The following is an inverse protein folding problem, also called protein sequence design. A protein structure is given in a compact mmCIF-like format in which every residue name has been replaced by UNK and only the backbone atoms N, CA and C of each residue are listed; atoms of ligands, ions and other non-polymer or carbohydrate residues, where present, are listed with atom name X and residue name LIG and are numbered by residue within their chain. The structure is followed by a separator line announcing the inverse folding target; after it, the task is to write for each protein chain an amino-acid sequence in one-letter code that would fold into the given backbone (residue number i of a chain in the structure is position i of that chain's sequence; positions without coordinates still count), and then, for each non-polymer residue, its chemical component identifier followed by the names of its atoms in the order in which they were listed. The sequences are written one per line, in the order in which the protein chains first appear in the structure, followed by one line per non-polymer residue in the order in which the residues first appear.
data_IF_471278989499
#
_entry.id   IF_471278989499
#
_cell.length_a   1.000
_cell.length_b   1.000
_cell.length_c   1.000
_cell.angle_alpha   90.00
_cell.angle_beta   90.00
_cell.angle_gamma   90.00
#
_symmetry.space_group_name_H-M   'P 1'
#
loop_
_entity.id
_entity.type
_entity.pdbx_description
1 polymer ?
#
# COMPACT_ATOMS: atom_id res chain seq x y z
N UNK A 1 -34.61 42.08 -0.41
CA UNK A 1 -32.77 42.71 -0.95
C UNK A 1 -32.08 41.52 -1.24
N UNK A 2 -31.88 40.88 -2.88
CA UNK A 2 -30.83 40.20 -3.18
C UNK A 2 -29.55 40.73 -3.05
N UNK A 3 -28.66 39.60 -2.68
CA UNK A 3 -27.23 40.36 -2.54
C UNK A 3 -26.60 39.01 -3.47
N UNK A 4 -26.27 40.22 -4.37
CA UNK A 4 -25.24 39.39 -5.82
C UNK A 4 -24.44 38.67 -5.00
N UNK A 5 -23.97 37.38 -5.41
CA UNK A 5 -22.96 36.46 -5.66
C UNK A 5 -21.90 36.92 -6.23
N UNK A 6 -20.83 37.72 -6.17
CA UNK A 6 -19.47 37.79 -6.67
C UNK A 6 -18.81 36.38 -7.14
N UNK A 7 -18.73 36.39 -8.57
CA UNK A 7 -18.24 35.17 -8.92
C UNK A 7 -16.83 35.23 -8.45
N UNK A 8 -15.83 34.22 -7.44
CA UNK A 8 -15.07 33.87 -7.07
C UNK A 8 -14.07 33.85 -8.62
N UNK A 9 -13.31 35.20 -8.98
CA UNK A 9 -12.06 34.87 -10.33
C UNK A 9 -10.68 34.21 -9.64
N UNK A 10 -11.26 32.91 -9.72
CA UNK A 10 -9.64 32.38 -9.69
C UNK A 10 -8.19 32.90 -10.21
N UNK A 11 -7.60 33.29 -9.48
CA UNK A 11 -6.54 33.68 -10.34
C UNK A 11 -5.98 33.04 -10.81
N UNK A 12 -5.58 32.21 -11.74
CA UNK A 12 -4.71 31.17 -12.39
C UNK A 12 -3.58 31.62 -11.49
N UNK A 13 -2.01 30.46 -11.15
CA UNK A 13 -1.05 31.11 -10.30
C UNK A 13 -0.43 31.53 -11.44
N UNK A 14 0.66 32.19 -11.77
CA UNK A 14 1.69 32.65 -12.66
C UNK A 14 1.88 31.81 -12.97
N UNK A 15 2.57 31.29 -14.47
CA UNK A 15 3.31 29.83 -14.85
C UNK A 15 4.79 29.90 -13.97
N UNK A 16 5.31 29.46 -13.35
CA UNK A 16 5.91 28.70 -12.54
C UNK A 16 7.19 28.92 -13.45
N UNK A 17 8.47 29.53 -12.92
CA UNK A 17 9.39 29.68 -13.66
C UNK A 17 10.38 28.54 -14.24
N UNK A 18 10.18 27.98 -15.55
CA UNK A 18 10.75 27.01 -15.88
C UNK A 18 11.92 26.45 -15.43
N UNK A 19 11.74 25.10 -15.00
CA UNK A 19 12.89 24.41 -14.26
C UNK A 19 13.59 24.40 -15.83
N UNK A 20 15.06 24.63 -15.17
CA UNK A 20 16.20 24.64 -16.96
C UNK A 20 16.23 23.43 -16.90
N UNK A 21 16.19 21.99 -16.05
CA UNK A 21 16.15 21.06 -16.13
C UNK A 21 15.21 20.48 -17.14
N UNK A 22 14.23 21.00 -16.77
CA UNK A 22 12.87 20.20 -17.61
C UNK A 22 12.15 21.84 -18.98
N UNK A 23 13.12 21.70 -19.72
CA UNK A 23 12.19 22.34 -21.23
C UNK A 23 11.40 22.01 -21.54
N UNK A 24 10.80 22.96 -22.21
CA UNK A 24 9.16 22.43 -21.97
C UNK A 24 9.01 21.76 -23.32
N UNK A 25 10.14 21.55 -24.36
CA UNK A 25 10.20 21.11 -25.63
C UNK A 25 9.92 19.54 -25.37
N UNK A 26 11.12 19.39 -23.63
CA UNK A 26 11.13 17.97 -23.66
C UNK A 26 10.54 17.69 -22.86
N UNK A 27 9.37 17.91 -22.30
CA UNK A 27 8.15 17.65 -21.41
C UNK A 27 6.96 17.38 -22.71
N UNK A 28 7.17 18.02 -23.57
CA UNK A 28 6.20 18.10 -24.54
C UNK A 28 6.50 16.63 -24.99
N UNK A 29 7.78 16.60 -25.76
CA UNK A 29 8.10 15.11 -26.43
C UNK A 29 7.76 13.84 -25.91
N UNK A 30 8.35 13.86 -23.99
CA UNK A 30 7.98 12.50 -23.46
C UNK A 30 6.43 12.94 -22.61
N UNK A 31 5.56 14.13 -22.96
CA UNK A 31 4.34 13.66 -22.68
C UNK A 31 3.42 12.64 -23.39
N UNK A 32 3.25 11.70 -23.75
CA UNK A 32 2.92 10.47 -24.41
C UNK A 32 2.39 9.59 -23.29
N UNK A 33 1.23 8.89 -23.97
CA UNK A 33 0.80 7.39 -23.27
C UNK A 33 1.67 6.75 -23.93
N UNK A 34 1.90 6.15 -22.02
CA UNK A 34 2.74 4.82 -22.03
C UNK A 34 2.78 3.65 -21.61
N UNK A 35 3.07 1.99 -21.11
CA UNK A 35 2.45 1.72 -20.27
C UNK A 35 3.14 2.00 -18.63
N UNK A 36 2.26 1.32 -18.04
CA UNK A 36 2.69 1.70 -16.79
C UNK A 36 4.25 1.37 -16.46
N UNK A 37 5.44 1.63 -16.13
CA UNK A 37 6.42 1.19 -15.21
C UNK A 37 6.24 0.83 -13.70
N UNK A 38 5.36 0.59 -12.96
CA UNK A 38 5.70 0.22 -11.62
C UNK A 38 6.14 -0.83 -10.99
N UNK A 39 6.99 -1.44 -11.97
CA UNK A 39 7.94 -3.12 -11.87
C UNK A 39 8.42 -3.50 -12.48
N UNK A 40 9.07 -4.04 -12.79
CA UNK A 40 10.25 -4.82 -13.55
C UNK A 40 10.00 -6.38 -13.36
N UNK A 41 10.13 -7.27 -14.32
CA UNK A 41 9.42 -7.12 -15.45
C UNK A 41 8.24 -6.10 -15.28
N UNK A 42 8.16 -5.50 -16.43
CA UNK A 42 6.65 -4.72 -16.54
C UNK A 42 5.80 -5.48 -16.71
N UNK A 43 4.17 -5.29 -16.31
CA UNK A 43 3.21 -6.37 -16.53
C UNK A 43 3.03 -7.32 -17.94
N UNK A 44 3.14 -6.20 -19.00
CA UNK A 44 2.97 -7.04 -20.45
C UNK A 44 4.32 -8.02 -20.71
N UNK A 45 4.93 -8.10 -19.78
CA UNK A 45 6.40 -9.18 -19.71
C UNK A 45 5.97 -10.91 -19.16
N UNK A 46 4.73 -10.47 -18.23
CA UNK A 46 4.08 -11.73 -17.53
C UNK A 46 3.57 -12.77 -18.73
N UNK A 47 3.58 -13.98 -18.84
CA UNK A 47 2.84 -14.91 -19.93
C UNK A 47 2.76 -16.04 -18.28
N UNK A 48 1.85 -16.76 -19.00
CA UNK A 48 1.35 -18.08 -18.95
C UNK A 48 2.03 -19.34 -18.86
N UNK A 49 3.55 -18.95 -18.74
CA UNK A 49 4.76 -20.30 -18.81
C UNK A 49 5.05 -20.12 -17.86
N UNK A 50 4.73 -19.16 -17.03
CA UNK A 50 5.57 -18.93 -15.83
C UNK A 50 4.86 -19.43 -14.52
N UNK A 51 4.76 -20.56 -14.01
CA UNK A 51 3.69 -21.31 -12.97
C UNK A 51 4.36 -21.49 -12.08
N UNK A 52 3.28 -22.69 -11.28
CA UNK A 52 3.85 -22.61 -9.73
C UNK A 52 5.02 -23.42 -9.60
N UNK A 53 5.56 -24.16 -10.98
CA UNK A 53 6.99 -25.20 -10.79
C UNK A 53 8.04 -24.54 -11.00
N UNK A 54 8.01 -23.36 -11.82
CA UNK A 54 9.11 -22.35 -12.33
C UNK A 54 8.97 -21.47 -11.34
N UNK A 55 8.23 -20.82 -10.97
CA UNK A 55 7.96 -20.06 -9.12
C UNK A 55 8.52 -20.76 -8.10
N UNK A 56 8.51 -21.95 -7.71
CA UNK A 56 9.60 -22.93 -6.70
C UNK A 56 10.47 -22.77 -7.39
N UNK A 57 11.33 -23.16 -8.63
CA UNK A 57 12.42 -23.09 -8.76
C UNK A 57 13.44 -21.78 -8.45
N UNK A 58 12.77 -20.74 -8.96
CA UNK A 58 13.38 -19.42 -8.57
C UNK A 58 13.43 -19.64 -7.19
N UNK A 59 12.75 -19.65 -6.04
CA UNK A 59 12.78 -19.59 -4.76
C UNK A 59 14.06 -20.56 -4.41
N UNK A 60 14.08 -22.17 -4.90
CA UNK A 60 15.11 -23.07 -4.71
C UNK A 60 16.36 -22.78 -5.12
N UNK A 61 16.69 -21.95 -6.43
CA UNK A 61 17.65 -21.11 -7.05
C UNK A 61 18.24 -19.99 -6.17
N UNK A 62 17.41 -19.16 -5.85
CA UNK A 62 17.31 -17.77 -4.70
C UNK A 62 18.42 -18.19 -3.57
N UNK A 63 18.11 -19.90 -2.98
CA UNK A 63 18.27 -19.85 -1.63
C UNK A 63 19.52 -20.54 -2.04
N UNK A 64 20.17 -21.38 -2.94
CA UNK A 64 21.01 -21.85 -3.49
C UNK A 64 22.32 -20.73 -3.38
N UNK A 65 21.76 -19.55 -4.31
CA UNK A 65 23.23 -18.42 -4.70
C UNK A 65 22.49 -17.56 -3.94
N UNK A 66 21.88 -16.80 -3.01
CA UNK A 66 21.51 -15.72 -2.58
C UNK A 66 21.17 -16.15 -1.17
N UNK A 67 21.97 -17.14 -0.51
CA UNK A 67 20.82 -17.03 1.12
C UNK A 67 20.45 -16.21 1.57
N UNK A 68 21.93 -15.35 2.08
CA UNK A 68 21.60 -14.46 3.07
C UNK A 68 21.28 -12.83 3.10
N UNK A 69 20.93 -12.73 1.27
CA UNK A 69 20.73 -11.44 0.49
C UNK A 69 18.69 -11.11 1.17
N UNK A 70 18.55 -9.70 1.95
CA UNK A 70 17.32 -9.64 2.35
C UNK A 70 16.71 -9.76 1.43
N UNK A 71 15.30 -10.12 1.68
CA UNK A 71 13.74 -9.90 1.26
C UNK A 71 13.23 -8.68 1.08
N UNK A 72 12.39 -8.27 0.21
CA UNK A 72 11.28 -7.16 0.60
C UNK A 72 10.11 -8.51 0.27
N UNK A 73 9.44 -7.99 1.49
CA UNK A 73 8.11 -9.18 1.36
C UNK A 73 6.90 -7.79 0.88
N UNK A 74 5.58 -8.16 0.48
CA UNK A 74 4.65 -7.80 0.08
C UNK A 74 3.68 -8.55 0.49
N UNK A 75 2.61 -8.13 1.12
CA UNK A 75 1.16 -8.58 1.81
C UNK A 75 -0.11 -8.26 1.78
N UNK A 76 -0.31 -8.38 0.84
CA UNK A 76 -1.85 -8.14 0.35
C UNK A 76 -3.24 -8.64 1.01
N UNK A 77 -3.90 -7.72 1.76
CA UNK A 77 -5.20 -7.68 2.31
C UNK A 77 -6.09 -7.29 2.09
N UNK A 78 -6.58 -7.87 0.81
CA UNK A 78 -7.60 -7.41 -0.28
C UNK A 78 -9.42 -6.62 0.17
N UNK A 79 -9.43 -6.73 1.72
CA UNK A 79 -10.91 -6.54 1.87
C UNK A 79 -11.02 -4.96 2.60
N UNK A 80 -11.94 -4.25 1.93
CA UNK A 80 -12.23 -3.29 2.40
C UNK A 80 -13.50 -2.69 2.34
N UNK A 81 -14.26 -2.00 3.76
CA UNK A 81 -15.52 -1.64 4.34
C UNK A 81 -16.54 -1.33 2.75
N UNK A 82 -16.19 -0.35 2.06
CA UNK A 82 -16.71 0.48 1.30
C UNK A 82 -15.75 0.56 -0.19
N UNK A 83 -16.52 0.61 -1.20
CA UNK A 83 -15.70 0.74 -2.29
C UNK A 83 -15.50 2.30 -3.00
N UNK A 84 -14.62 2.43 -3.40
CA UNK A 84 -14.06 3.96 -3.95
C UNK A 84 -13.93 3.68 -5.56
N UNK A 85 -14.79 4.78 -5.72
CA UNK A 85 -15.19 4.76 -7.42
C UNK A 85 -13.49 4.67 -8.51
N UNK A 86 -12.88 5.21 -8.04
CA UNK A 86 -11.66 5.25 -8.86
C UNK A 86 -10.72 4.19 -8.38
N UNK A 87 -10.95 3.78 -7.49
CA UNK A 87 -10.22 2.30 -7.29
C UNK A 87 -9.86 0.83 -7.86
N UNK A 88 -8.82 0.74 -8.98
CA UNK A 88 -8.30 -0.56 -9.27
C UNK A 88 -7.82 -1.61 -8.77
N UNK A 89 -7.67 -1.40 -7.68
CA UNK A 89 -7.18 -2.67 -6.74
C UNK A 89 -7.70 -4.13 -6.66
N UNK A 90 -7.16 -4.85 -6.79
CA UNK A 90 -7.63 -5.88 -6.67
C UNK A 90 -8.04 -6.34 -5.07
N UNK A 91 -9.38 -6.32 -4.86
CA UNK A 91 -10.28 -5.95 -3.43
C UNK A 91 -11.70 -6.44 -3.29
N UNK A 92 -11.96 -6.93 -2.25
CA UNK A 92 -12.99 -7.62 -1.80
C UNK A 92 -13.93 -7.02 -1.08
N UNK A 93 -15.09 -6.58 -1.71
CA UNK A 93 -16.28 -5.01 -0.98
C UNK A 93 -16.34 -5.96 0.11
N UNK A 94 -16.70 -5.91 1.62
CA UNK A 94 -17.37 -6.76 2.37
C UNK A 94 -17.36 -6.07 3.86
N UNK A 95 -18.68 -6.26 4.46
CA UNK A 95 -18.70 -5.73 5.95
C UNK A 95 -18.79 -7.23 6.87
N UNK A 96 -18.34 -8.30 6.20
CA UNK A 96 -18.27 -9.39 6.61
C UNK A 96 -16.51 -9.92 7.63
N UNK A 97 -16.19 -9.73 8.63
CA UNK A 97 -15.31 -9.11 9.22
C UNK A 97 -14.90 -11.09 9.25
N UNK A 98 -15.58 -12.14 9.32
CA UNK A 98 -15.39 -13.34 9.47
C UNK A 98 -14.39 -13.90 8.60
N UNK A 99 -14.51 -13.33 7.22
CA UNK A 99 -13.88 -13.46 6.15
C UNK A 99 -12.60 -13.07 6.23
N UNK A 100 -12.02 -12.55 7.21
CA UNK A 100 -10.93 -12.12 7.28
C UNK A 100 -9.91 -13.18 7.74
N UNK A 101 -10.61 -14.07 8.77
CA UNK A 101 -10.13 -15.27 9.47
C UNK A 101 -9.59 -16.33 8.73
N UNK A 102 -10.81 -17.35 7.64
CA UNK A 102 -9.91 -17.79 6.11
C UNK A 102 -9.29 -17.20 5.92
N UNK A 103 -9.16 -15.97 5.31
CA UNK A 103 -7.79 -15.33 4.70
C UNK A 103 -6.97 -15.54 5.48
N UNK A 104 -6.55 -14.86 6.54
CA UNK A 104 -5.09 -15.70 7.58
C UNK A 104 -5.01 -16.77 7.37
N UNK A 105 -6.17 -17.83 7.85
CA UNK A 105 -5.53 -19.25 7.83
C UNK A 105 -5.11 -19.39 6.38
N UNK A 106 -5.10 -19.21 5.32
CA UNK A 106 -4.44 -19.25 3.86
C UNK A 106 -3.53 -18.74 3.54
N UNK A 107 -3.16 -17.38 4.27
CA UNK A 107 -2.13 -16.68 4.12
C UNK A 107 -1.17 -17.43 5.10
N UNK A 108 -1.38 -17.73 5.92
CA UNK A 108 -0.18 -18.52 7.51
C UNK A 108 0.46 -19.94 6.35
N UNK A 109 -0.87 -20.95 5.33
CA UNK A 109 0.32 -21.24 5.00
C UNK A 109 0.84 -21.13 3.46
N UNK A 110 0.55 -20.11 3.16
CA UNK A 110 1.35 -19.88 1.93
C UNK A 110 2.53 -19.32 2.42
N UNK A 111 2.45 -18.10 3.68
CA UNK A 111 4.07 -18.04 4.57
C UNK A 111 4.93 -19.37 4.72
N UNK A 112 4.11 -20.17 5.34
CA UNK A 112 4.75 -21.23 5.55
C UNK A 112 5.35 -22.24 4.39
N UNK A 113 4.47 -22.27 3.03
CA UNK A 113 5.36 -22.81 1.72
C UNK A 113 6.65 -21.93 1.50
N UNK A 114 6.57 -20.74 1.46
CA UNK A 114 7.57 -19.70 1.44
C UNK A 114 8.72 -20.09 2.00
N UNK A 115 8.65 -20.55 3.36
CA UNK A 115 9.71 -20.74 4.22
C UNK A 115 10.18 -22.27 4.16
N UNK A 116 9.26 -23.25 3.85
CA UNK A 116 10.07 -23.88 3.53
C UNK A 116 10.67 -24.42 1.99
N UNK A 117 10.25 -23.23 0.77
CA UNK A 117 11.18 -23.47 -0.30
C UNK A 117 12.55 -22.21 -0.11
N UNK A 118 12.54 -21.05 0.87
CA UNK A 118 13.55 -20.41 1.03
C UNK A 118 14.20 -20.87 1.97
N UNK A 119 13.89 -21.63 2.85
CA UNK A 119 14.52 -21.43 4.06
C UNK A 119 13.57 -20.97 5.36
N UNK A 120 14.20 -21.30 6.69
CA UNK A 120 13.61 -20.80 7.74
C UNK A 120 14.68 -19.49 8.50
N UNK A 121 14.07 -18.27 8.28
CA UNK A 121 14.80 -17.39 9.00
C UNK A 121 15.95 -16.30 8.13
N UNK A 122 15.58 -16.59 6.73
CA UNK A 122 15.45 -15.65 5.69
C UNK A 122 15.84 -14.33 6.01
N UNK A 123 16.69 -13.56 5.95
CA UNK A 123 16.89 -11.99 5.99
C UNK A 123 15.84 -11.29 6.17
N UNK A 124 14.72 -10.63 6.16
CA UNK A 124 13.75 -9.31 5.52
C UNK A 124 14.43 -7.90 5.82
N UNK A 125 14.51 -7.27 4.77
CA UNK A 125 14.79 -5.55 5.00
C UNK A 125 13.92 -4.65 4.67
N UNK A 126 12.26 -5.13 4.37
CA UNK A 126 11.12 -4.75 3.56
C UNK A 126 10.00 -5.43 3.99
N UNK A 127 8.93 -4.86 4.43
CA UNK A 127 7.71 -5.45 4.27
C UNK A 127 6.93 -3.79 4.15
N UNK A 128 5.75 -4.67 3.40
CA UNK A 128 4.65 -3.81 3.03
C UNK A 128 3.29 -4.74 3.16
N UNK A 129 2.70 -3.86 3.93
CA UNK A 129 1.09 -4.05 3.46
C UNK A 129 0.33 -2.96 2.97
N UNK A 130 -0.34 -3.80 1.74
CA UNK A 130 -0.81 -2.65 0.61
C UNK A 130 -2.01 -3.92 0.53
N UNK A 131 -3.32 -2.93 -1.23
CA UNK A 131 -4.02 -3.93 -1.68
C UNK A 131 -5.61 -2.94 -1.52
N UNK A 132 -6.49 -3.79 -0.66
CA UNK A 132 -7.61 -3.09 -0.61
C UNK A 132 -7.85 -2.10 0.70
N UNK A 133 -7.84 -2.48 2.36
CA UNK A 133 -7.68 -1.67 3.19
C UNK A 133 -6.92 -2.96 4.16
N UNK A 134 -5.51 -2.61 4.57
CA UNK A 134 -4.64 -3.63 5.58
C UNK A 134 -5.71 -3.57 6.94
N UNK A 135 -5.71 -2.35 7.20
CA UNK A 135 -6.77 -2.41 8.42
C UNK A 135 -7.74 -2.22 8.58
N UNK A 136 -8.55 -2.96 7.58
CA UNK A 136 -9.80 -3.87 7.55
C UNK A 136 -9.44 -4.71 9.16
N UNK A 137 -8.74 -5.71 8.85
CA UNK A 137 -7.78 -6.04 10.05
C UNK A 137 -7.85 -6.34 11.52
N UNK A 138 -8.40 -6.81 12.19
CA UNK A 138 -8.48 -6.14 13.70
C UNK A 138 -6.95 -6.07 14.44
N UNK A 139 -6.94 -5.43 15.47
CA UNK A 139 -5.53 -5.91 16.17
C UNK A 139 -5.13 -6.82 16.54
N UNK A 140 -5.94 -7.98 16.75
CA UNK A 140 -5.57 -9.75 17.23
C UNK A 140 -4.97 -10.01 15.92
N UNK A 141 -5.52 -9.57 14.96
CA UNK A 141 -5.60 -10.08 13.60
C UNK A 141 -4.44 -9.67 13.12
N UNK A 142 -4.21 -8.10 12.70
CA UNK A 142 -2.47 -8.25 12.49
C UNK A 142 -1.54 -8.75 13.47
N UNK A 143 -1.74 -9.08 14.64
CA UNK A 143 -0.79 -9.45 15.91
C UNK A 143 -0.13 -10.76 15.32
N UNK A 144 -1.41 -11.63 14.91
CA UNK A 144 -1.21 -12.51 14.60
C UNK A 144 -0.67 -12.58 13.23
N UNK A 145 -1.17 -11.96 12.13
CA UNK A 145 -0.24 -12.24 10.91
C UNK A 145 1.27 -11.90 11.16
N UNK A 146 1.53 -10.71 11.84
CA UNK A 146 2.95 -10.62 12.70
C UNK A 146 3.74 -11.36 13.02
N UNK A 147 3.16 -12.42 13.55
CA UNK A 147 3.72 -13.49 14.60
C UNK A 147 3.82 -14.32 13.41
N UNK A 148 3.05 -14.70 12.71
CA UNK A 148 3.54 -15.63 11.68
C UNK A 148 4.60 -15.55 10.60
N UNK A 149 4.75 -14.09 10.37
CA UNK A 149 5.46 -13.37 9.50
C UNK A 149 7.04 -13.88 10.36
N UNK A 150 7.38 -13.31 11.42
CA UNK A 150 8.16 -13.51 12.29
C UNK A 150 9.05 -14.89 12.64
N UNK A 151 8.01 -15.76 12.63
CA UNK A 151 8.20 -17.09 12.82
C UNK A 151 8.94 -17.53 11.74
N UNK A 152 8.77 -17.36 10.69
CA UNK A 152 8.72 -17.93 9.17
C UNK A 152 10.53 -17.08 8.86
N UNK A 153 10.42 -15.95 9.19
CA UNK A 153 11.43 -14.64 8.54
C UNK A 153 12.70 -13.77 9.72
N UNK A 154 13.50 -13.78 9.64
CA UNK A 154 14.07 -12.01 10.18
C UNK A 154 14.42 -11.46 9.83
N UNK A 155 13.47 -10.22 10.61
CA UNK A 155 13.66 -9.26 10.52
C UNK A 155 14.87 -8.44 10.72
N UNK A 156 14.89 -7.43 9.69
CA UNK A 156 16.74 -6.87 10.31
C UNK A 156 16.60 -5.67 10.99
N UNK A 157 17.33 -5.60 11.89
CA UNK A 157 16.78 -4.28 12.93
C UNK A 157 16.75 -2.78 12.25
N UNK A 158 17.10 -3.01 11.03
CA UNK A 158 16.30 -1.31 10.44
C UNK A 158 15.89 -1.29 9.44
N UNK A 159 14.75 -2.65 9.27
CA UNK A 159 13.68 -3.13 7.95
C UNK A 159 12.68 -2.10 8.47
N UNK A 160 12.65 -1.28 7.15
CA UNK A 160 11.65 -0.48 6.59
C UNK A 160 10.36 -1.57 6.83
N UNK A 161 9.34 -1.45 7.88
CA UNK A 161 8.08 -1.95 8.00
C UNK A 161 6.54 -1.15 7.45
N UNK A 162 6.29 -1.27 6.46
CA UNK A 162 5.19 -0.29 6.37
C UNK A 162 4.16 -1.24 5.60
N UNK A 163 2.59 0.33 6.00
CA UNK A 163 1.10 -0.22 5.85
C UNK A 163 0.44 0.72 5.75
N UNK A 164 -0.35 0.51 4.49
CA UNK A 164 -1.51 1.65 4.45
C UNK A 164 -2.47 2.01 4.87
N UNK A 165 -2.94 3.10 5.13
CA UNK A 165 -3.37 3.37 6.42
C UNK A 165 -5.05 3.95 5.61
N UNK A 166 -6.35 3.15 5.72
CA UNK A 166 -7.26 4.43 5.68
C UNK A 166 -7.39 5.84 6.55
N UNK A 167 -7.26 6.45 6.28
CA UNK A 167 -7.36 7.81 7.44
C UNK A 167 -8.89 8.04 8.20
N UNK A 168 -9.80 7.26 7.75
CA UNK A 168 -11.33 6.93 8.37
C UNK A 168 -10.64 5.80 9.59
N UNK A 169 -10.16 5.29 9.54
CA UNK A 169 -9.57 3.91 10.78
C UNK A 169 -8.55 4.44 11.74
N UNK A 170 -7.86 5.08 11.42
CA UNK A 170 -6.24 5.54 11.93
C UNK A 170 -7.09 6.62 13.60
N UNK A 171 -7.36 5.78 14.22
CA UNK A 171 -7.18 6.18 15.50
C UNK A 171 -5.79 6.16 16.44
N UNK A 172 -5.88 6.94 17.63
CA UNK A 172 -4.33 7.13 18.26
C UNK A 172 -4.02 5.78 18.75
N UNK A 173 -5.10 5.00 19.29
CA UNK A 173 -4.86 3.68 19.85
C UNK A 173 -5.10 3.12 18.83
N UNK A 174 -4.98 2.18 17.88
CA UNK A 174 -4.88 1.85 16.52
C UNK A 174 -3.24 1.79 16.03
N UNK A 175 -3.28 2.93 16.12
CA UNK A 175 -1.28 4.07 15.64
C UNK A 175 -0.20 3.58 16.43
N UNK A 176 -0.90 3.35 18.13
CA UNK A 176 0.21 2.74 18.89
C UNK A 176 0.13 1.65 19.00
N UNK A 177 -0.59 0.82 18.43
CA UNK A 177 -0.68 -1.11 18.45
C UNK A 177 0.03 -1.09 16.86
N UNK A 178 -0.44 -0.86 16.12
CA UNK A 178 0.80 -0.68 14.77
C UNK A 178 1.91 -0.65 15.00
N UNK A 179 2.50 0.79 15.88
CA UNK A 179 4.13 1.10 16.14
C UNK A 179 4.62 -0.33 17.25
N UNK A 180 3.67 -1.05 18.12
CA UNK A 180 4.23 -1.73 18.77
C UNK A 180 4.49 -3.24 17.89
N UNK A 181 3.50 -3.67 17.09
CA UNK A 181 3.96 -4.61 15.99
C UNK A 181 5.02 -4.24 15.24
N UNK A 182 5.66 -2.96 15.38
CA UNK A 182 6.92 -2.59 14.96
C UNK A 182 6.64 -1.91 13.20
N UNK A 183 5.78 -1.63 13.49
CA UNK A 183 5.61 -0.47 11.73
C UNK A 183 6.09 1.16 11.89
N UNK A 184 7.04 1.21 11.00
CA UNK A 184 7.46 2.27 11.05
C UNK A 184 7.20 3.56 10.03
N UNK A 185 6.47 2.68 9.38
CA UNK A 185 6.36 3.75 7.91
C UNK A 185 4.48 3.59 7.71
N UNK A 186 4.05 4.80 7.71
CA UNK A 186 2.81 4.21 7.09
C UNK A 186 2.30 5.59 6.02
N UNK A 187 1.52 4.81 4.92
CA UNK A 187 0.99 5.50 3.99
C UNK A 187 -0.41 5.91 3.65
N UNK A 188 -1.03 7.09 4.25
CA UNK A 188 -2.11 7.24 4.59
C UNK A 188 -2.87 7.73 3.19
N UNK A 189 -4.05 7.02 2.76
CA UNK A 189 -4.94 7.08 1.06
C UNK A 189 -6.06 8.74 1.64
N UNK A 190 -5.41 10.12 1.33
CA UNK A 190 -6.29 10.81 1.74
C UNK A 190 -7.08 11.04 0.45
N UNK A 191 -6.46 10.91 -0.65
CA UNK A 191 -7.08 10.91 -1.81
C UNK A 191 -7.41 12.40 -2.50
N UNK A 192 -8.36 13.22 -1.82
CA UNK A 192 -8.69 14.55 -2.33
C UNK A 192 -9.01 15.35 -1.04
N UNK A 193 -9.06 16.61 -0.97
CA UNK A 193 -9.53 17.68 0.11
C UNK A 193 -11.19 18.37 0.24
N UNK A 194 -11.18 18.46 -1.46
CA UNK A 194 -12.61 18.67 -1.82
C UNK A 194 -13.93 17.83 -1.01
N UNK A 195 -14.67 18.05 -0.61
CA UNK A 195 -16.05 17.82 -0.83
C UNK A 195 -16.56 17.00 -1.64
N UNK A 196 -17.07 17.90 -2.89
CA UNK A 196 -17.64 17.34 -3.64
C UNK A 196 -16.60 16.36 -4.09
N UNK A 197 -15.49 16.19 -4.67
CA UNK A 197 -14.86 15.12 -5.08
C UNK A 197 -14.70 14.06 -3.95
N UNK A 198 -14.56 13.96 -2.92
CA UNK A 198 -14.67 13.01 -1.71
C UNK A 198 -15.90 12.05 -2.04
N UNK A 199 -17.00 12.99 -2.02
CA UNK A 199 -18.42 12.31 -2.22
C UNK A 199 -19.11 11.56 -3.77
N UNK A 200 -18.45 12.58 -4.83
CA UNK A 200 -18.59 11.99 -6.22
C UNK A 200 -17.38 10.72 -6.50
N UNK A 201 -16.13 10.43 -5.63
CA UNK A 201 -15.46 9.06 -5.77
C UNK A 201 -15.76 8.09 -4.43
N UNK A 202 -17.19 8.60 -3.65
CA UNK A 202 -17.80 7.54 -2.40
C UNK A 202 -16.28 7.30 -1.70
N UNK A 203 -15.57 8.29 -1.08
CA UNK A 203 -14.44 8.60 -0.28
C UNK A 203 -14.65 9.60 0.75
N UNK A 204 -15.71 9.80 1.39
CA UNK A 204 -16.26 10.97 2.42
C UNK A 204 -15.00 10.83 3.85
N UNK A 205 -14.55 11.83 3.77
CA UNK A 205 -13.65 12.02 5.05
C UNK A 205 -13.86 13.40 5.85
N UNK A 206 -13.64 13.62 7.17
CA UNK A 206 -13.36 14.48 8.45
C UNK A 206 -12.19 15.47 7.74
N UNK A 207 -12.79 16.64 7.80
CA UNK A 207 -11.49 17.38 7.81
C UNK A 207 -10.48 17.72 9.09
N UNK A 208 -11.27 17.42 10.73
CA UNK A 208 -10.27 16.68 11.31
C UNK A 208 -9.23 15.96 11.01
N UNK A 209 -9.53 14.84 10.23
CA UNK A 209 -8.29 14.37 9.81
C UNK A 209 -7.10 14.70 9.35
N UNK A 210 -6.93 15.92 8.70
CA UNK A 210 -6.18 16.42 8.36
C UNK A 210 -5.50 17.55 9.25
N UNK A 211 -6.26 18.27 9.97
CA UNK A 211 -5.55 19.37 10.83
C UNK A 211 -4.71 18.82 12.37
N UNK A 212 -4.46 17.35 12.06
CA UNK A 212 -3.50 17.40 12.70
C UNK A 212 -2.20 17.85 12.85
N UNK A 213 -1.53 18.46 13.45
CA UNK A 213 -0.26 18.83 13.26
C UNK A 213 0.82 18.17 12.78
N UNK A 214 1.36 18.62 11.16
CA UNK A 214 2.55 17.39 10.67
C UNK A 214 3.32 17.26 11.81
N UNK A 215 4.65 16.84 11.63
CA UNK A 215 5.96 16.98 12.19
C UNK A 215 6.67 17.25 11.88
N UNK A 216 6.54 18.40 10.44
CA UNK A 216 6.89 19.61 9.92
C UNK A 216 6.83 20.85 9.91
N UNK A 217 5.39 21.44 10.73
CA UNK A 217 5.20 22.56 11.68
C UNK A 217 5.47 22.64 12.87
#
# INVERSE_FOLDING_TARGET
MQAALRPLVSEQPAPAAADPFFPPQLLARLDKNGPRYTSYPTADRYHAGFGKQEYRQALQQRRATSPDEPLSLYVHIPFCDSVCYYCACNKVVTRHHERAARYLDALAQDIALHVRELGAGVPVSQLHFGGGTPTFLSDDELTRLMQDLRAGFRFEPDAEISIEVDPRTATPARLAHLRQLGFNRLSFGVQDFDQRVQVAVHRVQSCLLYTSPSPRD
#
